data_IF_609865937118
#
_entry.id   IF_609865937118
#
_cell.length_a   1.000
_cell.length_b   1.000
_cell.length_c   1.000
_cell.angle_alpha   90.00
_cell.angle_beta   90.00
_cell.angle_gamma   90.00
#
_symmetry.space_group_name_H-M   'P 1'
#
loop_
_entity.id
_entity.type
_entity.pdbx_description
1 polymer ?
2 non-polymer ?
3 water ?
#
# COMPACT_ATOMS: atom_id res chain seq x y z
N UNK A 5 -13.57 -9.78 -24.74
CA UNK A 5 -13.76 -9.30 -23.38
C UNK A 5 -13.28 -7.86 -23.23
N UNK A 6 -13.60 -7.25 -22.09
CA UNK A 6 -13.12 -5.91 -21.77
C UNK A 6 -11.81 -6.02 -20.99
N UNK A 7 -10.84 -5.18 -21.37
CA UNK A 7 -9.54 -5.21 -20.70
C UNK A 7 -9.67 -4.86 -19.23
N UNK A 8 -10.49 -3.86 -18.90
CA UNK A 8 -10.70 -3.50 -17.51
C UNK A 8 -11.57 -4.51 -16.78
N UNK A 9 -12.29 -5.37 -17.51
CA UNK A 9 -13.04 -6.44 -16.87
C UNK A 9 -12.11 -7.55 -16.40
N UNK A 10 -11.22 -8.01 -17.28
CA UNK A 10 -10.24 -9.02 -16.87
C UNK A 10 -9.28 -8.47 -15.84
N UNK A 11 -9.06 -7.15 -15.82
CA UNK A 11 -8.24 -6.56 -14.77
C UNK A 11 -8.90 -6.70 -13.41
N UNK A 12 -10.23 -6.58 -13.36
CA UNK A 12 -10.95 -6.83 -12.12
C UNK A 12 -10.80 -8.29 -11.69
N UNK A 13 -10.86 -9.21 -12.65
CA UNK A 13 -10.68 -10.63 -12.34
C UNK A 13 -9.29 -10.89 -11.78
N UNK A 14 -8.26 -10.39 -12.45
CA UNK A 14 -6.89 -10.56 -11.96
C UNK A 14 -6.71 -9.88 -10.61
N UNK A 15 -7.31 -8.70 -10.43
CA UNK A 15 -7.20 -8.00 -9.16
C UNK A 15 -7.93 -8.75 -8.05
N UNK A 16 -9.10 -9.31 -8.36
CA UNK A 16 -9.85 -10.06 -7.35
C UNK A 16 -9.09 -11.31 -6.92
N UNK A 17 -8.47 -12.01 -7.88
CA UNK A 17 -7.67 -13.18 -7.54
C UNK A 17 -6.47 -12.79 -6.67
N UNK A 18 -5.85 -11.64 -6.97
CA UNK A 18 -4.73 -11.17 -6.16
C UNK A 18 -5.18 -10.81 -4.75
N UNK A 19 -6.34 -10.16 -4.63
CA UNK A 19 -6.87 -9.82 -3.31
C UNK A 19 -7.22 -11.06 -2.51
N UNK A 20 -7.76 -12.09 -3.18
CA UNK A 20 -8.14 -13.31 -2.48
C UNK A 20 -6.91 -14.01 -1.91
N UNK A 21 -5.82 -14.06 -2.67
CA UNK A 21 -4.59 -14.65 -2.15
C UNK A 21 -3.98 -13.78 -1.05
N UNK A 22 -4.02 -12.46 -1.23
CA UNK A 22 -3.45 -11.55 -0.23
C UNK A 22 -4.21 -11.65 1.09
N UNK A 23 -5.54 -11.73 1.03
CA UNK A 23 -6.33 -11.83 2.25
C UNK A 23 -6.05 -13.13 2.99
N UNK A 24 -5.82 -14.22 2.26
CA UNK A 24 -5.54 -15.50 2.90
C UNK A 24 -4.19 -15.50 3.59
N UNK A 25 -3.17 -14.94 2.94
CA UNK A 25 -1.82 -14.95 3.50
C UNK A 25 -1.62 -13.86 4.54
N UNK A 26 -2.25 -12.70 4.36
CA UNK A 26 -2.14 -11.57 5.29
C UNK A 26 -3.54 -11.17 5.73
N UNK A 27 -4.11 -11.90 6.70
CA UNK A 27 -5.51 -11.63 7.08
C UNK A 27 -5.71 -10.29 7.77
N UNK A 28 -4.68 -9.71 8.38
CA UNK A 28 -4.82 -8.49 9.15
C UNK A 28 -4.18 -7.28 8.46
N UNK A 29 -3.80 -7.40 7.19
CA UNK A 29 -3.15 -6.29 6.50
C UNK A 29 -3.52 -6.38 5.02
N UNK A 30 -4.43 -5.52 4.59
CA UNK A 30 -4.81 -5.45 3.18
C UNK A 30 -3.72 -4.75 2.38
N UNK A 31 -3.86 -4.81 1.05
CA UNK A 31 -2.89 -4.15 0.18
C UNK A 31 -2.87 -2.63 0.37
N UNK A 32 -4.01 -1.93 0.48
CA UNK A 32 -3.92 -0.48 0.76
C UNK A 32 -3.27 -0.18 2.09
N UNK A 33 -3.54 -0.99 3.12
CA UNK A 33 -2.85 -0.82 4.39
C UNK A 33 -1.36 -1.11 4.26
N UNK A 34 -1.02 -2.16 3.51
CA UNK A 34 0.39 -2.51 3.30
C UNK A 34 1.12 -1.41 2.54
N UNK A 35 0.48 -0.83 1.53
CA UNK A 35 1.11 0.24 0.77
C UNK A 35 1.31 1.50 1.60
N UNK A 36 0.38 1.78 2.52
CA UNK A 36 0.53 2.94 3.40
C UNK A 36 1.73 2.76 4.31
N UNK A 37 1.88 1.56 4.88
CA UNK A 37 3.01 1.31 5.77
C UNK A 37 4.33 1.33 5.01
N UNK A 38 4.33 0.85 3.77
CA UNK A 38 5.55 0.88 2.96
C UNK A 38 5.96 2.31 2.65
N UNK A 39 4.99 3.18 2.34
CA UNK A 39 5.31 4.56 1.99
C UNK A 39 5.80 5.34 3.20
N UNK A 40 5.29 5.04 4.39
CA UNK A 40 5.78 5.69 5.60
C UNK A 40 7.22 5.26 5.88
N UNK A 41 7.52 3.97 5.70
CA UNK A 41 8.88 3.49 5.93
C UNK A 41 9.85 4.04 4.89
N UNK A 42 9.38 4.28 3.67
CA UNK A 42 10.25 4.85 2.64
C UNK A 42 10.56 6.32 2.92
N UNK A 43 9.67 7.02 3.62
CA UNK A 43 9.85 8.43 3.93
C UNK A 43 9.29 8.70 5.32
N UNK A 44 10.08 8.43 6.37
CA UNK A 44 9.61 8.70 7.73
C UNK A 44 9.34 10.18 7.93
N UNK A 45 8.21 10.48 8.55
CA UNK A 45 7.79 11.86 8.71
C UNK A 45 7.09 12.45 7.51
N UNK A 46 6.62 11.60 6.58
CA UNK A 46 5.93 12.09 5.40
C UNK A 46 4.65 12.80 5.81
N UNK A 47 4.37 13.93 5.15
CA UNK A 47 3.13 14.64 5.40
C UNK A 47 1.94 13.79 4.97
N UNK A 48 0.87 13.83 5.76
CA UNK A 48 -0.28 12.96 5.51
C UNK A 48 -0.91 13.24 4.15
N UNK A 49 -0.91 14.49 3.71
CA UNK A 49 -1.49 14.81 2.40
C UNK A 49 -0.63 14.25 1.28
N UNK A 50 0.69 14.15 1.49
CA UNK A 50 1.55 13.53 0.49
C UNK A 50 1.44 12.01 0.52
N UNK A 51 1.09 11.44 1.67
CA UNK A 51 0.90 10.00 1.78
C UNK A 51 -0.27 9.52 0.93
N UNK A 52 -1.19 10.41 0.57
CA UNK A 52 -2.34 10.02 -0.24
C UNK A 52 -1.88 9.49 -1.60
N UNK A 53 -1.00 10.24 -2.27
CA UNK A 53 -0.52 9.82 -3.58
C UNK A 53 0.48 8.68 -3.45
N UNK A 54 1.36 8.74 -2.45
CA UNK A 54 2.44 7.76 -2.35
C UNK A 54 1.91 6.35 -2.11
N UNK A 55 0.74 6.23 -1.48
CA UNK A 55 0.16 4.93 -1.16
C UNK A 55 -1.09 4.61 -1.96
N UNK A 56 -1.46 5.47 -2.91
CA UNK A 56 -2.67 5.30 -3.73
C UNK A 56 -3.88 5.15 -2.82
N UNK A 57 -4.27 6.25 -2.17
CA UNK A 57 -5.43 6.27 -1.29
C UNK A 57 -6.19 7.56 -1.55
N UNK A 58 -7.11 7.89 -0.65
CA UNK A 58 -7.82 9.16 -0.67
C UNK A 58 -7.69 9.82 0.69
N UNK A 59 -8.04 11.10 0.75
CA UNK A 59 -7.91 11.85 2.01
C UNK A 59 -8.78 11.24 3.10
N UNK A 60 -10.00 10.83 2.76
CA UNK A 60 -10.90 10.23 3.74
C UNK A 60 -10.48 8.81 4.09
N UNK A 61 -10.10 8.01 3.09
CA UNK A 61 -9.70 6.63 3.35
C UNK A 61 -8.42 6.58 4.17
N UNK A 62 -7.45 7.45 3.86
CA UNK A 62 -6.20 7.45 4.60
C UNK A 62 -6.39 7.91 6.04
N UNK A 63 -7.21 8.94 6.25
CA UNK A 63 -7.45 9.44 7.60
C UNK A 63 -8.12 8.37 8.46
N UNK A 64 -9.07 7.63 7.89
CA UNK A 64 -9.69 6.53 8.62
C UNK A 64 -8.66 5.46 8.95
N UNK A 65 -7.86 5.07 7.96
CA UNK A 65 -6.93 3.97 8.15
C UNK A 65 -5.81 4.34 9.12
N UNK A 66 -5.29 5.57 9.03
CA UNK A 66 -4.24 6.00 9.94
C UNK A 66 -4.74 6.09 11.38
N UNK A 67 -6.01 6.46 11.57
CA UNK A 67 -6.57 6.52 12.91
C UNK A 67 -6.62 5.13 13.55
N UNK A 68 -6.96 4.11 12.75
CA UNK A 68 -6.98 2.75 13.27
C UNK A 68 -5.56 2.25 13.55
N UNK A 69 -4.62 2.56 12.66
CA UNK A 69 -3.22 2.19 12.90
C UNK A 69 -2.68 2.89 14.14
N UNK A 70 -3.04 4.16 14.33
CA UNK A 70 -2.61 4.89 15.52
C UNK A 70 -3.18 4.27 16.78
N UNK A 71 -4.46 3.88 16.75
CA UNK A 71 -5.10 3.28 17.91
C UNK A 71 -4.51 1.92 18.26
N UNK A 72 -3.86 1.25 17.31
CA UNK A 72 -3.24 -0.04 17.55
C UNK A 72 -1.74 0.05 17.77
N UNK A 73 -1.22 1.26 17.98
CA UNK A 73 0.19 1.43 18.27
C UNK A 73 1.14 1.17 17.12
N UNK A 74 0.63 1.17 15.89
CA UNK A 74 1.47 0.92 14.72
C UNK A 74 1.96 2.19 14.04
N UNK A 75 1.29 3.31 14.26
CA UNK A 75 1.58 4.56 13.56
C UNK A 75 1.63 5.70 14.57
N UNK A 76 2.62 6.57 14.42
CA UNK A 76 2.79 7.75 15.25
C UNK A 76 2.72 9.00 14.37
N UNK A 77 2.04 10.03 14.85
CA UNK A 77 1.83 11.24 14.07
C UNK A 77 2.11 12.48 14.91
N UNK A 78 2.61 13.52 14.24
CA UNK A 78 2.80 14.84 14.81
C UNK A 78 2.06 15.87 13.96
N UNK A 79 1.90 17.07 14.50
CA UNK A 79 1.10 18.10 13.86
C UNK A 79 1.93 19.36 13.60
N UNK A 80 1.56 20.06 12.53
CA UNK A 80 2.13 21.37 12.26
C UNK A 80 1.59 22.38 13.27
N UNK A 81 2.49 23.09 13.95
CA UNK A 81 2.07 24.05 14.96
C UNK A 81 1.29 25.21 14.35
N UNK A 82 1.60 25.57 13.10
CA UNK A 82 0.89 26.66 12.43
C UNK A 82 -0.40 26.20 11.77
N UNK A 83 -0.62 24.90 11.62
CA UNK A 83 -1.83 24.39 10.98
C UNK A 83 -1.98 22.92 11.40
N UNK A 84 -2.80 22.69 12.43
CA UNK A 84 -3.00 21.33 12.93
C UNK A 84 -3.68 20.42 11.91
N UNK A 85 -4.18 20.97 10.80
CA UNK A 85 -4.71 20.12 9.73
C UNK A 85 -3.60 19.31 9.07
N UNK A 86 -2.37 19.83 9.06
CA UNK A 86 -1.23 19.13 8.49
C UNK A 86 -0.62 18.20 9.53
N UNK A 87 -0.39 16.95 9.14
CA UNK A 87 0.17 15.95 10.03
C UNK A 87 1.29 15.20 9.33
N UNK A 88 2.25 14.72 10.12
CA UNK A 88 3.38 13.95 9.64
C UNK A 88 3.35 12.57 10.28
N UNK A 89 3.66 11.54 9.50
CA UNK A 89 3.40 10.16 9.87
C UNK A 89 4.71 9.41 10.04
N UNK A 90 4.82 8.66 11.13
CA UNK A 90 5.94 7.76 11.37
C UNK A 90 5.41 6.37 11.71
N UNK A 91 6.24 5.36 11.46
CA UNK A 91 5.97 4.01 11.93
C UNK A 91 6.55 3.83 13.32
N UNK A 92 5.77 3.23 14.21
CA UNK A 92 6.29 2.87 15.52
C UNK A 92 7.15 1.62 15.42
N UNK A 93 7.80 1.27 16.53
CA UNK A 93 8.62 0.06 16.56
C UNK A 93 7.77 -1.17 16.26
N UNK A 94 6.54 -1.21 16.77
CA UNK A 94 5.64 -2.32 16.45
C UNK A 94 5.21 -2.26 14.99
N UNK A 95 5.03 -1.05 14.45
CA UNK A 95 4.69 -0.92 13.04
C UNK A 95 5.79 -1.42 12.13
N UNK A 96 7.04 -1.16 12.49
CA UNK A 96 8.16 -1.69 11.71
C UNK A 96 8.19 -3.21 11.75
N UNK A 97 7.85 -3.79 12.90
CA UNK A 97 7.81 -5.25 13.01
C UNK A 97 6.70 -5.83 12.14
N UNK A 98 5.53 -5.20 12.14
CA UNK A 98 4.41 -5.69 11.34
C UNK A 98 4.74 -5.60 9.86
N UNK A 99 5.33 -4.48 9.43
CA UNK A 99 5.67 -4.32 8.02
C UNK A 99 6.78 -5.26 7.60
N UNK A 100 7.81 -5.42 8.44
CA UNK A 100 8.93 -6.29 8.09
C UNK A 100 8.49 -7.74 7.94
N UNK A 101 7.51 -8.17 8.73
CA UNK A 101 7.03 -9.54 8.63
C UNK A 101 6.14 -9.74 7.41
N UNK A 102 5.46 -8.68 6.96
CA UNK A 102 4.54 -8.77 5.83
C UNK A 102 5.22 -8.64 4.47
N UNK A 103 6.41 -8.02 4.41
CA UNK A 103 7.06 -7.81 3.12
C UNK A 103 7.37 -9.12 2.40
N UNK A 104 8.00 -10.12 3.03
CA UNK A 104 8.23 -11.38 2.32
C UNK A 104 6.95 -12.11 1.96
N UNK A 105 5.89 -11.95 2.77
CA UNK A 105 4.61 -12.56 2.44
C UNK A 105 3.99 -11.88 1.23
N UNK A 106 3.96 -10.54 1.24
CA UNK A 106 3.37 -9.81 0.14
C UNK A 106 4.14 -9.98 -1.16
N UNK A 107 5.47 -10.08 -1.07
CA UNK A 107 6.27 -10.30 -2.27
C UNK A 107 5.96 -11.66 -2.89
N UNK A 108 5.72 -12.67 -2.06
CA UNK A 108 5.42 -14.00 -2.59
C UNK A 108 4.06 -14.05 -3.26
N UNK A 109 3.10 -13.25 -2.78
CA UNK A 109 1.79 -13.21 -3.42
C UNK A 109 1.89 -12.55 -4.79
N UNK A 110 2.65 -11.46 -4.89
CA UNK A 110 2.88 -10.83 -6.18
C UNK A 110 3.60 -11.78 -7.13
N UNK A 111 4.57 -12.53 -6.61
CA UNK A 111 5.34 -13.44 -7.45
C UNK A 111 4.48 -14.56 -8.02
N UNK A 112 3.40 -14.94 -7.32
CA UNK A 112 2.50 -15.96 -7.84
C UNK A 112 1.91 -15.56 -9.18
N UNK A 113 1.64 -14.26 -9.38
CA UNK A 113 1.08 -13.75 -10.62
C UNK A 113 2.15 -13.22 -11.57
N UNK A 114 3.10 -12.43 -11.05
CA UNK A 114 4.15 -11.88 -11.89
C UNK A 114 5.13 -12.96 -12.35
N UNK A 115 5.34 -13.99 -11.53
CA UNK A 115 6.24 -15.07 -11.91
C UNK A 115 5.79 -15.85 -13.12
N UNK A 116 4.51 -15.74 -13.49
CA UNK A 116 4.00 -16.37 -14.70
C UNK A 116 4.39 -15.60 -15.96
N UNK A 117 5.00 -14.43 -15.81
CA UNK A 117 5.49 -13.64 -16.93
C UNK A 117 7.01 -13.65 -16.95
N UNK A 118 7.57 -13.60 -18.16
CA UNK A 118 9.01 -13.47 -18.30
C UNK A 118 9.46 -12.07 -17.89
N UNK A 119 10.78 -11.90 -17.78
CA UNK A 119 11.32 -10.60 -17.41
C UNK A 119 10.96 -9.54 -18.44
N UNK A 120 10.98 -9.90 -19.72
CA UNK A 120 10.57 -8.96 -20.76
C UNK A 120 9.07 -8.67 -20.69
N UNK A 121 8.27 -9.70 -20.38
CA UNK A 121 6.83 -9.49 -20.25
C UNK A 121 6.49 -8.66 -19.03
N UNK A 122 7.25 -8.80 -17.95
CA UNK A 122 7.01 -7.99 -16.75
C UNK A 122 7.37 -6.53 -17.00
N UNK A 123 8.57 -6.29 -17.55
CA UNK A 123 8.99 -4.92 -17.84
C UNK A 123 8.05 -4.24 -18.83
N UNK A 124 7.51 -5.00 -19.78
CA UNK A 124 6.61 -4.41 -20.77
C UNK A 124 5.22 -4.18 -20.18
N UNK A 125 4.75 -5.10 -19.33
CA UNK A 125 3.46 -4.90 -18.67
C UNK A 125 3.46 -3.60 -17.86
N UNK A 126 4.60 -3.27 -17.25
CA UNK A 126 4.72 -2.00 -16.54
C UNK A 126 4.67 -0.82 -17.50
N UNK A 127 5.15 -1.01 -18.73
CA UNK A 127 5.13 0.07 -19.71
C UNK A 127 3.71 0.36 -20.19
N UNK A 128 2.90 -0.68 -20.38
CA UNK A 128 1.54 -0.48 -20.86
C UNK A 128 0.66 0.15 -19.79
N UNK A 129 0.83 -0.27 -18.53
CA UNK A 129 0.06 0.33 -17.44
C UNK A 129 0.41 1.80 -17.29
N UNK A 130 1.70 2.14 -17.39
CA UNK A 130 2.11 3.53 -17.31
C UNK A 130 1.62 4.34 -18.50
N UNK A 131 1.52 3.71 -19.67
CA UNK A 131 1.06 4.42 -20.86
C UNK A 131 -0.43 4.74 -20.78
N UNK A 132 -1.20 3.92 -20.07
CA UNK A 132 -2.64 4.15 -19.95
C UNK A 132 -2.98 5.19 -18.90
N UNK A 133 -2.07 5.49 -17.98
CA UNK A 133 -2.37 6.37 -16.86
C UNK A 133 -2.35 7.83 -17.29
N UNK A 134 -3.08 8.65 -16.54
CA UNK A 134 -3.15 10.08 -16.80
C UNK A 134 -1.90 10.79 -16.30
X LIG B 1 -15.77 -4.47 -15.42
X LIG B 1 -15.20 -3.97 -14.46
X LIG B 1 -16.32 -5.66 -15.40
X LIG B 1 -15.87 -3.77 -16.73
X LIG B 1 -14.91 -2.84 -17.12
X LIG B 1 -15.01 -2.19 -18.34
X LIG B 1 -16.08 -2.46 -19.18
X LIG B 1 -17.04 -3.38 -18.80
X LIG B 1 -16.94 -4.03 -17.59
X LIG B 1 -16.19 -1.82 -20.38
#
# INVERSE_FOLDING_TARGET
MALRNKAFHQLRQLFQQHTARWQHELPDLTKPQYAVMRAIADKPGIEQVALIEAAVSTKATLAEMLARMENRGLVRREHDAADKRRRFVWLTAEGEKVLAAAIPIGDSVDEEFLGRLSAEEQELFMQLVRKMMNTLEHHHHHH
PHB C1' O1' O2' C1 C2 C3 C4 C5 C6 O4
#
